data_IF_378751870873
#
_entry.id   IF_378751870873
#
_cell.length_a   1.000
_cell.length_b   1.000
_cell.length_c   1.000
_cell.angle_alpha   90.00
_cell.angle_beta   90.00
_cell.angle_gamma   90.00
#
_symmetry.space_group_name_H-M   'P 1'
#
loop_
_entity.id
_entity.type
_entity.pdbx_description
1 polymer ?
#
# COMPACT_ATOMS: atom_id res chain seq x y z
N UNK A 1 -12.35 -21.28 15.78
CA UNK A 1 -12.88 -20.13 16.09
C UNK A 1 -14.29 -20.52 14.98
N UNK A 2 -15.21 -19.32 15.38
CA UNK A 2 -16.37 -19.40 15.25
C UNK A 2 -16.37 -18.70 13.64
N UNK A 3 -17.02 -19.32 12.62
CA UNK A 3 -16.74 -18.71 10.99
C UNK A 3 -18.02 -17.38 11.27
N UNK A 4 -16.66 -16.51 10.91
CA UNK A 4 -17.66 -14.52 10.39
C UNK A 4 -18.20 -15.17 9.83
N UNK A 5 -19.47 -14.22 9.85
CA UNK A 5 -20.44 -13.70 8.68
C UNK A 5 -19.83 -12.74 7.63
N UNK A 6 -19.71 -13.30 6.70
CA UNK A 6 -19.02 -12.21 4.97
C UNK A 6 -20.47 -11.09 4.96
N UNK A 7 -19.91 -9.99 4.95
CA UNK A 7 -21.01 -9.48 4.65
C UNK A 7 -20.42 -8.67 2.88
N UNK A 8 -19.57 -8.44 2.70
CA UNK A 8 -18.81 -8.45 1.28
C UNK A 8 -17.45 -8.81 0.43
N UNK A 9 -17.47 -9.24 -0.48
CA UNK A 9 -16.34 -9.65 -1.60
C UNK A 9 -16.27 -9.20 -2.47
N UNK A 10 -14.74 -8.79 -2.83
CA UNK A 10 -14.39 -8.30 -3.78
C UNK A 10 -12.85 -8.65 -4.18
N UNK A 11 -12.60 -8.86 -5.39
CA UNK A 11 -11.43 -9.24 -5.84
C UNK A 11 -10.77 -7.64 -6.96
N UNK A 12 -9.91 -7.42 -6.10
CA UNK A 12 -9.23 -6.03 -6.92
C UNK A 12 -8.24 -6.80 -8.04
N UNK A 13 -8.41 -6.42 -9.24
CA UNK A 13 -7.57 -6.29 -10.35
C UNK A 13 -6.22 -5.73 -10.51
N UNK A 14 -5.20 -6.29 -10.73
CA UNK A 14 -4.20 -5.73 -10.81
C UNK A 14 -4.37 -4.32 -11.18
N UNK A 15 -3.97 -2.86 -11.30
CA UNK A 15 -3.82 -1.75 -11.17
C UNK A 15 -5.14 -0.66 -10.83
N UNK A 16 -6.31 -1.51 -9.80
CA UNK A 16 -7.22 -1.02 -9.23
C UNK A 16 -7.09 -1.04 -8.19
N UNK A 17 -8.03 0.38 -7.46
CA UNK A 17 -8.80 0.20 -5.92
C UNK A 17 -10.24 0.17 -5.55
N UNK A 18 -10.23 0.29 -4.65
CA UNK A 18 -11.62 0.18 -4.50
C UNK A 18 -11.76 0.93 -2.91
N UNK A 19 -12.84 1.69 -3.21
CA UNK A 19 -13.66 2.36 -1.90
C UNK A 19 -14.58 1.42 -1.02
N UNK A 20 -14.45 1.48 -0.12
CA UNK A 20 -15.58 0.35 0.86
C UNK A 20 -15.93 0.89 2.06
N UNK A 21 -17.17 1.24 2.20
CA UNK A 21 -17.49 1.28 3.88
C UNK A 21 -17.31 0.48 4.99
N UNK A 22 -16.71 1.30 5.75
CA UNK A 22 -16.12 -0.20 6.86
C UNK A 22 -17.31 0.31 7.92
N UNK A 23 -18.22 -0.09 8.39
CA UNK A 23 -18.66 0.01 9.61
C UNK A 23 -18.38 0.13 10.79
N UNK A 24 -18.32 0.65 12.03
CA UNK A 24 -17.77 0.15 13.43
C UNK A 24 -18.22 -1.06 13.58
N UNK A 25 -16.98 -1.84 14.16
CA UNK A 25 -17.73 -3.51 14.19
C UNK A 25 -17.33 -4.66 13.11
N UNK A 26 -16.84 -3.97 12.12
CA UNK A 26 -16.52 -4.58 11.23
C UNK A 26 -15.31 -4.67 10.64
N UNK A 27 -15.11 -5.67 9.87
CA UNK A 27 -13.40 -6.40 9.99
C UNK A 27 -13.22 -6.13 8.00
N UNK A 28 -12.31 -5.41 8.06
CA UNK A 28 -11.67 -5.75 6.44
C UNK A 28 -10.38 -6.68 6.37
N UNK A 29 -10.78 -8.07 5.41
CA UNK A 29 -9.76 -8.80 5.46
C UNK A 29 -8.58 -7.99 4.06
N UNK A 30 -8.09 -8.04 3.91
CA UNK A 30 -7.07 -7.67 2.80
C UNK A 30 -6.15 -9.40 2.65
N UNK A 31 -6.58 -10.09 1.77
CA UNK A 31 -5.82 -11.45 1.59
C UNK A 31 -5.44 -11.33 0.25
N UNK A 32 -3.84 -11.98 0.00
CA UNK A 32 -3.25 -12.28 -1.14
C UNK A 32 -3.82 -13.53 -1.73
N UNK A 33 -3.86 -13.23 -3.01
CA UNK A 33 -4.89 -14.16 -4.23
C UNK A 33 -3.59 -15.17 -4.33
N UNK A 34 -2.35 -14.56 -5.31
CA UNK A 34 -1.43 -15.53 -5.59
C UNK A 34 -0.13 -14.99 -4.93
N UNK A 35 -0.10 -14.30 -3.68
CA UNK A 35 0.88 -14.07 -2.98
C UNK A 35 1.96 -12.90 -3.18
N UNK A 36 2.90 -12.20 -3.07
CA UNK A 36 4.26 -11.24 -3.51
C UNK A 36 3.35 -10.11 -4.22
N UNK A 37 2.62 -9.48 -3.48
CA UNK A 37 1.62 -8.22 -3.50
C UNK A 37 1.37 -7.45 -2.47
N UNK A 38 1.83 -5.82 -3.44
CA UNK A 38 1.79 -5.03 -1.71
C UNK A 38 0.67 -4.47 -2.05
N UNK A 39 -0.26 -3.92 -1.33
CA UNK A 39 -1.84 -2.62 -0.98
C UNK A 39 -1.10 -1.79 -0.33
N UNK A 40 -1.45 -0.57 -1.37
CA UNK A 40 -1.60 0.40 -0.24
C UNK A 40 -3.13 0.68 0.00
N UNK A 41 -2.58 1.58 1.43
CA UNK A 41 -4.17 1.33 1.62
C UNK A 41 -4.33 2.91 2.93
N UNK A 42 -5.27 3.46 2.75
CA UNK A 42 -5.62 5.11 3.21
C UNK A 42 -6.83 4.55 3.57
N UNK A 43 -7.81 5.45 4.33
CA UNK A 43 -9.21 5.57 5.07
C UNK A 43 -9.35 6.72 5.26
N UNK A 44 -10.66 7.35 5.17
CA UNK A 44 -10.90 8.62 6.48
C UNK A 44 -12.15 8.33 7.46
N UNK A 45 -13.04 8.69 8.09
CA UNK A 45 -14.04 9.31 8.35
C UNK A 45 -15.00 8.93 7.69
N UNK A 46 -15.92 8.30 7.57
CA UNK A 46 -16.58 7.98 6.94
C UNK A 46 -17.57 9.34 6.73
N UNK A 47 -17.74 9.81 7.97
CA UNK A 47 -19.20 11.05 8.01
C UNK A 47 -18.32 12.35 7.75
N UNK A 48 -17.07 12.55 8.35
CA UNK A 48 -16.09 13.28 8.14
C UNK A 48 -14.99 13.51 7.32
N UNK A 49 -14.67 13.25 6.26
CA UNK A 49 -13.42 13.21 5.01
C UNK A 49 -12.11 14.32 5.70
N UNK A 50 -12.75 14.87 6.41
CA UNK A 50 -11.24 15.77 6.93
C UNK A 50 -10.46 14.66 8.59
N UNK A 51 -11.11 14.36 8.70
CA UNK A 51 -10.45 13.10 9.57
C UNK A 51 -10.12 11.69 8.55
N UNK A 52 -8.87 11.62 8.24
CA UNK A 52 -8.01 10.53 7.59
C UNK A 52 -6.98 10.47 8.60
N UNK A 53 -6.73 9.17 8.02
CA UNK A 53 -5.62 8.23 8.51
C UNK A 53 -4.19 9.06 8.42
N UNK A 54 -3.08 8.65 9.05
CA UNK A 54 -2.37 9.91 9.36
C UNK A 54 -0.95 8.61 10.09
N UNK A 55 -0.29 8.45 9.05
CA UNK A 55 1.05 7.47 8.59
C UNK A 55 2.01 8.19 10.00
N UNK A 56 2.43 9.27 10.43
CA UNK A 56 3.64 9.89 11.06
C UNK A 56 2.75 9.42 12.26
N UNK A 57 1.49 9.86 12.91
CA UNK A 57 1.01 9.65 14.07
C UNK A 57 1.25 8.13 14.39
N UNK A 58 0.66 6.65 13.55
CA UNK A 58 0.96 5.63 13.60
C UNK A 58 2.11 5.61 13.75
N UNK A 59 3.40 5.31 13.03
CA UNK A 59 4.65 5.49 13.11
C UNK A 59 5.11 6.25 15.13
N UNK A 60 4.64 7.11 15.12
CA UNK A 60 5.15 7.54 16.61
C UNK A 60 4.40 6.65 17.61
N UNK A 61 3.35 6.14 17.35
CA UNK A 61 3.19 5.20 18.52
C UNK A 61 3.97 3.61 18.53
N UNK A 62 3.29 3.10 16.91
CA UNK A 62 4.38 1.82 17.08
C UNK A 62 5.10 1.35 15.81
N UNK A 63 5.71 2.71 16.04
CA UNK A 63 7.00 2.90 14.70
C UNK A 63 6.44 2.33 13.59
N UNK A 64 7.80 1.75 12.32
CA UNK A 64 7.46 2.00 11.39
C UNK A 64 7.01 0.52 10.57
N UNK A 65 7.23 -0.69 11.44
CA UNK A 65 6.31 -1.71 10.93
C UNK A 65 4.73 -2.09 11.63
N UNK A 66 3.73 -1.42 11.78
CA UNK A 66 2.86 -1.67 12.68
C UNK A 66 2.24 -3.07 12.12
N UNK A 67 2.02 -3.93 12.96
CA UNK A 67 1.64 -5.44 12.69
C UNK A 67 0.02 -5.48 13.87
N UNK A 68 -0.37 -6.79 14.05
CA UNK A 68 -1.11 -7.19 14.93
C UNK A 68 -0.95 -6.53 16.46
N UNK A 69 -2.02 -5.92 16.87
CA UNK A 69 -1.88 -5.36 18.06
C UNK A 69 -2.07 -3.68 17.84
N UNK A 70 -1.46 -3.01 16.80
CA UNK A 70 -1.68 -1.75 16.17
C UNK A 70 -2.63 -1.08 15.85
N UNK A 71 -2.34 0.05 16.31
CA UNK A 71 -3.70 0.98 15.92
C UNK A 71 -3.44 2.38 14.66
N UNK A 72 -4.33 1.99 13.57
CA UNK A 72 -3.91 2.84 13.13
C UNK A 72 -4.79 3.87 13.26
N UNK A 73 -4.30 5.53 13.24
CA UNK A 73 -4.12 6.97 13.86
C UNK A 73 -5.02 7.59 13.03
N UNK A 74 -5.96 8.74 13.39
CA UNK A 74 -6.49 9.69 12.72
C UNK A 74 -5.36 10.86 12.48
N UNK A 75 -5.41 12.31 11.92
CA UNK A 75 -4.39 13.30 12.15
C UNK A 75 -4.92 13.61 13.00
N UNK A 76 -4.00 14.79 13.52
CA UNK A 76 -4.45 16.62 14.11
C UNK A 76 -5.10 17.05 13.67
N UNK A 77 -6.26 17.48 14.39
CA UNK A 77 -6.65 17.95 15.99
C UNK A 77 -7.15 16.29 16.64
N UNK A 78 -7.98 15.51 15.46
CA UNK A 78 -8.71 14.75 16.44
C UNK A 78 -7.50 13.59 16.94
N UNK A 79 -6.34 13.02 16.44
CA UNK A 79 -5.53 12.09 16.54
C UNK A 79 -6.18 10.82 17.98
N UNK A 80 -7.69 9.85 16.83
CA UNK A 80 -7.88 9.02 17.89
C UNK A 80 -7.34 7.87 16.78
N UNK A 81 -7.72 6.31 17.11
CA UNK A 81 -8.07 5.05 16.49
C UNK A 81 -8.73 5.02 15.87
N UNK A 82 -8.61 5.22 14.29
CA UNK A 82 -9.60 4.88 12.99
C UNK A 82 -10.05 3.15 13.08
N UNK A 83 -9.00 2.61 13.27
CA UNK A 83 -8.85 0.62 12.99
C UNK A 83 -8.09 0.33 13.79
N UNK A 84 -7.70 -0.80 13.92
CA UNK A 84 -7.22 -2.15 14.56
C UNK A 84 -6.77 -3.35 14.34
N UNK A 85 -5.09 -3.47 14.04
CA UNK A 85 -4.98 -4.77 13.43
C UNK A 85 -5.17 -5.83 13.76
N UNK A 86 -6.09 -6.52 13.47
CA UNK A 86 -6.71 -7.62 15.14
C UNK A 86 -6.38 -9.09 14.44
N UNK A 87 -5.33 -9.21 13.26
CA UNK A 87 -4.90 -9.86 12.71
C UNK A 87 -4.10 -9.75 11.54
N UNK A 88 -2.78 -10.65 11.50
CA UNK A 88 -1.96 -10.41 10.35
C UNK A 88 -0.71 -11.48 10.73
N UNK A 89 -1.23 -12.30 9.13
CA UNK A 89 0.39 -13.39 9.38
C UNK A 89 1.25 -13.41 8.84
N UNK A 90 1.59 -12.23 8.35
CA UNK A 90 2.81 -11.36 7.54
C UNK A 90 3.77 -11.22 8.55
N UNK A 91 3.54 -10.53 9.68
CA UNK A 91 3.78 -9.28 10.95
C UNK A 91 4.97 -8.28 9.77
N UNK A 92 4.57 -7.88 8.37
CA UNK A 92 4.82 -7.27 7.80
C UNK A 92 4.44 -6.11 6.85
N UNK A 93 4.22 -4.79 7.50
CA UNK A 93 3.54 -3.83 6.70
C UNK A 93 4.33 -2.37 7.21
N UNK A 94 4.11 -1.39 6.51
CA UNK A 94 5.07 -0.44 6.33
C UNK A 94 4.52 1.00 6.37
N UNK A 95 4.19 2.02 7.26
CA UNK A 95 3.92 3.46 7.28
C UNK A 95 5.33 4.47 6.98
N UNK A 96 6.18 4.02 6.50
CA UNK A 96 8.17 5.23 6.82
C UNK A 96 7.44 5.55 4.64
N UNK A 97 7.06 4.72 3.92
CA UNK A 97 7.38 5.00 2.89
C UNK A 97 5.91 5.34 2.38
N UNK A 98 5.87 6.71 1.72
CA UNK A 98 4.81 7.46 0.93
C UNK A 98 4.40 6.42 -0.34
N UNK A 99 2.97 6.66 -0.36
CA UNK A 99 2.38 5.90 -1.70
C UNK A 99 3.27 6.34 -3.18
N UNK A 100 3.21 5.43 -3.98
CA UNK A 100 4.11 5.65 -4.97
C UNK A 100 3.26 7.03 -5.94
N UNK A 101 3.83 7.93 -6.92
CA UNK A 101 3.39 8.50 -7.60
C UNK A 101 4.06 8.49 -9.16
N UNK A 102 3.57 9.57 -10.08
CA UNK A 102 4.31 9.38 -11.29
C UNK A 102 5.63 10.14 -11.13
N UNK A 103 6.14 10.97 -10.19
CA UNK A 103 7.27 11.37 -9.86
C UNK A 103 8.38 10.09 -9.92
N UNK A 104 8.16 9.60 -8.87
CA UNK A 104 9.21 8.25 -8.58
C UNK A 104 9.36 7.11 -10.15
N UNK A 105 8.47 7.27 -10.93
CA UNK A 105 8.30 6.59 -11.98
C UNK A 105 9.65 7.44 -12.98
N UNK A 106 8.90 8.84 -13.06
CA UNK A 106 9.74 9.56 -14.01
C UNK A 106 11.16 9.75 -13.86
N UNK A 107 11.30 10.16 -12.24
CA UNK A 107 12.50 10.76 -11.81
C UNK A 107 13.10 9.81 -11.72
N UNK A 108 13.16 8.46 -11.01
CA UNK A 108 14.32 6.89 -11.19
C UNK A 108 14.18 6.32 -12.00
N UNK A 109 13.18 6.06 -12.91
CA UNK A 109 13.44 5.06 -14.10
C UNK A 109 13.14 6.10 -15.51
N UNK A 110 12.74 7.07 -15.66
CA UNK A 110 12.34 7.69 -16.80
C UNK A 110 11.06 7.62 -17.89
N UNK A 111 10.61 7.22 -16.79
CA UNK A 111 8.70 6.67 -17.47
C UNK A 111 7.98 7.71 -17.63
N UNK A 112 7.73 8.19 -18.68
CA UNK A 112 6.74 8.99 -19.04
C UNK A 112 4.97 9.06 -18.13
N UNK A 113 5.01 7.54 -18.53
CA UNK A 113 3.49 7.53 -17.75
C UNK A 113 4.02 5.92 -16.98
N UNK A 114 3.19 5.73 -16.32
CA UNK A 114 3.54 4.43 -15.60
C UNK A 114 2.62 3.92 -14.38
N UNK A 115 1.66 3.20 -14.03
CA UNK A 115 0.90 2.93 -13.03
C UNK A 115 1.27 3.17 -11.67
N UNK A 116 0.76 4.03 -10.94
CA UNK A 116 1.30 4.46 -9.76
C UNK A 116 -0.21 4.33 -8.74
N UNK A 117 0.57 4.47 -7.22
CA UNK A 117 -0.88 4.53 -6.23
C UNK A 117 -1.22 5.38 -5.58
N UNK A 118 -0.71 6.33 -6.19
CA UNK A 118 -1.46 8.08 -6.12
C UNK A 118 -2.85 8.04 -6.99
N UNK A 119 -2.98 7.97 -8.26
CA UNK A 119 -3.55 7.67 -9.37
C UNK A 119 -4.47 7.13 -9.31
N UNK A 120 -4.21 5.70 -8.67
CA UNK A 120 -5.28 4.27 -8.47
C UNK A 120 -6.30 4.59 -7.30
N UNK A 121 -5.83 5.33 -5.94
CA UNK A 121 -6.10 5.33 -4.78
C UNK A 121 -7.18 6.80 -5.44
N UNK A 122 -6.66 7.81 -6.26
CA UNK A 122 -7.27 8.96 -6.61
C UNK A 122 -8.96 8.68 -7.35
N UNK A 123 -8.46 7.71 -8.28
CA UNK A 123 -9.41 7.27 -8.75
C UNK A 123 -10.42 6.20 -7.84
N UNK A 124 -10.02 5.27 -7.27
CA UNK A 124 -11.03 4.39 -6.44
C UNK A 124 -12.11 5.41 -5.06
N UNK A 125 -11.24 6.45 -4.83
CA UNK A 125 -11.75 7.45 -4.31
C UNK A 125 -13.19 8.21 -4.85
N UNK A 126 -13.17 8.12 -6.18
CA UNK A 126 -13.77 9.34 -6.83
C UNK A 126 -15.08 8.98 -6.80
N UNK A 127 -15.69 7.76 -6.74
CA UNK A 127 -16.83 7.44 -5.99
C UNK A 127 -17.66 8.13 -5.48
N UNK A 128 -16.64 8.82 -3.80
CA UNK A 128 -17.13 9.24 -3.00
C UNK A 128 -17.39 10.94 -3.17
N UNK A 129 -16.37 11.37 -4.50
CA UNK A 129 -16.74 12.42 -5.15
C UNK A 129 -14.87 13.01 -4.39
N UNK A 130 -14.31 12.25 -3.83
CA UNK A 130 -13.38 12.55 -2.95
C UNK A 130 -11.93 13.30 -4.67
N UNK A 131 -11.46 13.87 -4.55
CA UNK A 131 -10.10 14.24 -5.50
C UNK A 131 -9.09 13.84 -5.44
N UNK A 132 -8.09 14.02 -6.59
CA UNK A 132 -6.40 13.14 -5.78
C UNK A 132 -5.60 14.66 -5.16
N UNK A 133 -5.96 15.45 -4.77
CA UNK A 133 -6.06 16.02 -3.96
C UNK A 133 -6.23 15.79 -2.37
N UNK A 134 -6.99 14.47 -2.03
CA UNK A 134 -7.28 14.02 -1.02
C UNK A 134 -6.67 12.97 -0.41
N UNK A 135 -5.91 12.38 -1.54
CA UNK A 135 -4.96 11.24 -1.43
C UNK A 135 -3.91 11.85 -0.09
N UNK A 136 -3.91 10.63 0.46
CA UNK A 136 -2.84 10.86 1.53
C UNK A 136 -1.62 9.96 1.67
N UNK A 137 -0.64 10.01 2.59
CA UNK A 137 -0.01 8.48 2.47
C UNK A 137 -0.88 7.47 2.89
N UNK A 138 -0.26 6.22 2.83
CA UNK A 138 -0.67 4.88 2.84
C UNK A 138 -0.41 4.59 3.81
N UNK A 139 -0.99 3.41 4.66
CA UNK A 139 -0.41 2.08 5.13
C UNK A 139 0.05 0.86 4.42
N UNK A 140 0.94 0.50 4.06
CA UNK A 140 1.50 -0.14 2.32
C UNK A 140 1.65 -1.84 3.47
N UNK A 141 0.47 -2.06 3.42
CA UNK A 141 0.23 -3.69 3.20
C UNK A 141 1.45 -4.86 3.14
N UNK A 142 1.83 -5.63 3.56
CA UNK A 142 2.84 -6.24 2.82
C UNK A 142 3.94 -5.92 2.65
N UNK A 143 4.19 -4.67 2.78
CA UNK A 143 5.46 -4.09 1.94
C UNK A 143 6.83 -4.21 3.29
N UNK A 144 7.88 -4.82 2.90
CA UNK A 144 8.74 -5.02 3.71
C UNK A 144 10.08 -4.02 3.84
N UNK A 145 10.20 -3.55 4.87
CA UNK A 145 10.45 -2.37 4.61
C UNK A 145 11.99 -2.17 6.15
N UNK A 146 13.49 -1.75 5.25
CA UNK A 146 14.15 -2.21 6.28
C UNK A 146 15.41 -0.83 6.48
N UNK A 147 15.32 0.29 7.78
CA UNK A 147 16.29 1.11 7.91
C UNK A 147 17.77 0.37 8.61
N UNK A 148 18.54 1.15 7.79
CA UNK A 148 19.56 0.92 8.07
C UNK A 148 20.43 1.74 9.16
N UNK A 149 21.81 1.32 9.61
CA UNK A 149 22.51 2.23 10.88
C UNK A 149 22.44 3.59 10.81
N UNK A 150 22.73 4.17 9.31
CA UNK A 150 22.93 5.48 8.52
C UNK A 150 21.38 6.08 8.51
N UNK A 151 20.34 5.42 8.73
CA UNK A 151 19.17 5.72 8.73
C UNK A 151 18.54 5.91 7.14
N UNK A 152 19.30 5.03 6.42
CA UNK A 152 18.56 4.71 5.35
C UNK A 152 17.64 3.89 5.33
N UNK A 153 16.22 4.04 4.45
CA UNK A 153 15.09 3.35 4.10
C UNK A 153 15.64 2.22 3.18
N UNK A 154 15.49 0.98 2.94
CA UNK A 154 15.21 -0.01 1.89
C UNK A 154 13.91 -0.44 1.47
N UNK A 155 13.46 -1.23 0.78
CA UNK A 155 12.04 -1.92 0.44
C UNK A 155 12.84 -2.67 0.02
N UNK A 156 12.71 -4.20 0.50
CA UNK A 156 13.08 -5.55 0.77
C UNK A 156 12.35 -6.35 0.26
N UNK A 157 12.70 -7.69 -0.63
CA UNK A 157 11.55 -8.51 -0.78
C UNK A 157 10.65 -9.14 -0.17
N UNK A 158 9.19 -8.65 -0.59
CA UNK A 158 8.21 -9.47 -0.24
C UNK A 158 8.24 -11.15 -0.25
N UNK A 159 8.10 -11.78 1.05
CA UNK A 159 7.54 -13.08 0.96
C UNK A 159 6.56 -13.56 1.35
N UNK A 160 5.43 -13.07 1.08
CA UNK A 160 4.04 -13.20 1.32
C UNK A 160 3.45 -14.63 0.01
N UNK A 161 2.27 -15.47 0.79
CA UNK A 161 2.16 -16.43 0.39
C UNK A 161 0.64 -16.32 -0.51
N UNK A 162 0.27 -17.19 -1.14
CA UNK A 162 -1.77 -17.28 -1.58
C UNK A 162 -2.07 -17.42 -0.03
N UNK A 163 -2.98 -16.53 0.61
CA UNK A 163 -3.86 -16.67 1.74
C UNK A 163 -3.51 -16.25 2.64
N UNK A 164 -2.44 -15.52 2.96
CA UNK A 164 -1.78 -14.75 3.56
C UNK A 164 -2.35 -12.99 3.91
N UNK A 165 -2.89 -13.13 4.87
CA UNK A 165 -3.47 -11.96 5.14
C UNK A 165 -3.36 -10.87 6.24
N UNK A 166 -4.47 -9.51 6.40
CA UNK A 166 -4.37 -8.44 7.04
C UNK A 166 -5.66 -8.29 7.97
N UNK A 167 -6.19 -8.47 9.18
CA UNK A 167 -7.75 -8.42 9.28
C UNK A 167 -7.38 -6.70 10.11
N UNK A 168 -8.26 -5.73 9.37
CA UNK A 168 -8.34 -4.26 10.03
C UNK A 168 -9.53 -4.57 10.49
N UNK A 169 -9.88 -4.48 12.15
CA UNK A 169 -11.25 -4.05 12.72
C UNK A 169 -11.63 -2.66 12.44
N UNK A 170 -12.38 -2.05 12.12
CA UNK A 170 -13.74 -0.63 12.27
C UNK A 170 -13.37 0.00 13.57
N UNK A 171 -13.39 0.86 14.35
CA UNK A 171 -13.00 1.29 15.51
C UNK A 171 -14.55 2.74 15.81
N UNK A 172 -14.38 3.26 14.48
CA UNK A 172 -15.45 3.73 13.62
C UNK A 172 -15.76 3.60 12.76
N UNK A 173 -17.16 4.09 11.96
CA UNK A 173 -17.14 4.42 10.69
C UNK A 173 -16.06 5.03 9.84
N UNK A 174 -15.60 4.02 9.27
CA UNK A 174 -14.45 4.70 7.54
C UNK A 174 -14.34 4.45 6.54
N UNK A 175 -14.29 4.92 5.72
CA UNK A 175 -14.31 5.60 4.09
C UNK A 175 -12.96 4.47 3.70
N UNK A 176 -12.83 2.93 4.04
CA UNK A 176 -11.24 2.26 3.30
C UNK A 176 -11.28 2.06 2.04
N UNK A 177 -10.19 2.25 1.54
CA UNK A 177 -9.45 2.83 0.26
C UNK A 177 -8.53 1.85 0.04
N UNK A 178 -8.42 0.56 0.47
CA UNK A 178 -7.21 -0.52 -0.49
C UNK A 178 -7.05 -0.42 -2.16
N UNK A 179 -5.69 -0.71 -2.16
CA UNK A 179 -5.23 -0.42 -3.99
C UNK A 179 -4.10 -1.47 -4.02
N UNK A 180 -4.16 -1.71 -5.44
CA UNK A 180 -3.50 -2.79 -5.59
C UNK A 180 -1.98 -2.26 -5.88
N UNK A 181 -1.02 -2.03 -5.02
CA UNK A 181 0.27 -1.21 -5.21
C UNK A 181 0.91 -1.24 -6.80
N UNK A 182 0.66 -0.18 -7.47
CA UNK A 182 1.41 -0.02 -9.18
C UNK A 182 2.69 -0.37 -9.34
N UNK A 183 3.50 -1.22 -8.08
CA UNK A 183 4.81 -1.44 -7.96
C UNK A 183 5.17 -2.74 -8.74
N UNK A 184 5.13 -2.66 -10.28
CA UNK A 184 5.30 -3.44 -11.25
C UNK A 184 6.92 -3.85 -11.81
N UNK A 185 7.72 -2.36 -11.37
CA UNK A 185 9.33 -2.81 -11.71
C UNK A 185 10.26 -2.87 -10.56
N UNK A 186 9.64 -2.94 -9.33
CA UNK A 186 10.49 -3.39 -8.02
C UNK A 186 9.88 -4.35 -7.38
N UNK A 187 10.69 -4.57 -6.61
CA UNK A 187 10.43 -5.54 -5.43
C UNK A 187 9.22 -5.76 -4.28
N UNK A 188 8.91 -4.58 -4.84
CA UNK A 188 7.10 -4.21 -3.27
C UNK A 188 6.23 -5.10 -4.19
N UNK A 189 6.06 -5.39 -5.58
CA UNK A 189 5.55 -6.59 -5.86
C UNK A 189 5.81 -7.45 -6.31
N UNK A 190 7.41 -7.62 -6.73
CA UNK A 190 8.03 -8.73 -7.05
C UNK A 190 7.93 -8.65 -8.80
N UNK A 191 7.79 -7.81 -9.29
CA UNK A 191 8.29 -7.16 -10.56
C UNK A 191 6.93 -7.67 -11.66
N UNK A 192 5.61 -7.97 -11.09
CA UNK A 192 4.63 -8.17 -11.33
C UNK A 192 3.22 -7.36 -10.58
N UNK A 193 2.08 -7.28 -11.25
CA UNK A 193 1.18 -6.72 -10.37
C UNK A 193 0.41 -8.13 -10.49
N UNK A 194 -0.55 -8.25 -9.11
CA UNK A 194 -1.53 -9.60 -8.99
C UNK A 194 -2.77 -9.24 -8.53
N UNK A 195 -3.35 -10.36 -7.86
CA UNK A 195 -5.10 -9.52 -7.41
C UNK A 195 -5.09 -10.22 -5.94
N UNK A 196 -6.07 -8.87 -5.45
CA UNK A 196 -5.88 -8.72 -4.19
C UNK A 196 -7.43 -9.11 -3.76
N UNK A 197 -7.45 -9.97 -2.47
CA UNK A 197 -8.87 -10.10 -2.24
C UNK A 197 -9.10 -9.60 -0.89
N UNK A 198 -10.15 -8.83 -1.04
CA UNK A 198 -11.17 -8.31 -0.25
C UNK A 198 -12.18 -8.76 0.45
N UNK A 199 -12.58 -9.01 1.97
CA UNK A 199 -13.61 -9.62 2.65
C UNK A 199 -14.06 -8.16 3.96
N UNK A 200 -14.81 -8.33 3.81
CA UNK A 200 -15.36 -7.60 4.50
C UNK A 200 -16.92 -8.53 5.86
N UNK A 201 -15.63 -8.83 6.90
CA UNK A 201 -16.76 -9.54 7.98
C UNK A 201 -17.85 -8.49 9.07
N UNK A 202 -18.96 -9.27 9.33
CA UNK A 202 -18.91 -8.60 10.88
C UNK A 202 -18.03 -9.29 11.99
N UNK A 203 -17.83 -8.72 12.90
CA UNK A 203 -16.75 -9.13 14.04
C UNK A 203 -17.77 -9.38 15.04
N UNK A 204 -17.45 -10.48 15.85
CA UNK A 204 -17.93 -11.22 16.80
C UNK A 204 -17.50 -11.00 18.04
N UNK A 205 -18.10 -11.49 19.39
CA UNK A 205 -17.77 -10.66 20.62
C UNK A 205 -16.68 -10.99 21.01
N UNK A 206 -15.46 -12.20 20.49
CA UNK A 206 -14.47 -12.58 20.52
C UNK A 206 -13.25 -11.00 20.07
N UNK A 207 -13.49 -11.19 18.38
CA UNK A 207 -12.57 -9.65 18.12
C UNK A 207 -12.76 -8.76 18.61
N UNK A 208 -14.16 -7.97 19.07
CA UNK A 208 -14.18 -6.78 19.56
C UNK A 208 -13.95 -7.25 21.02
N UNK A 209 -13.66 -8.21 21.73
CA UNK A 209 -12.88 -8.31 23.00
C UNK A 209 -12.01 -8.23 23.34
N UNK A 210 -10.74 -8.33 22.21
CA UNK A 210 -9.57 -8.75 21.99
C UNK A 210 -8.59 -7.31 21.44
N UNK A 211 -9.95 -6.16 20.94
CA UNK A 211 -9.38 -4.97 21.53
C UNK A 211 -8.98 -4.36 22.70
N UNK A 212 -7.78 -3.95 23.04
CA UNK A 212 -7.91 -3.14 23.99
C UNK A 212 -7.99 -2.01 23.87
N UNK A 213 -7.77 -1.65 25.33
CA UNK A 213 -8.65 -0.04 25.69
C UNK A 213 -7.95 0.88 25.05
N UNK A 214 -8.36 1.90 23.70
CA UNK A 214 -7.61 2.83 23.62
C UNK A 214 -6.94 4.27 24.54
N UNK A 215 -6.01 4.40 24.28
CA UNK A 215 -5.74 5.49 25.01
C UNK A 215 -7.23 7.20 24.56
N UNK A 216 -7.48 7.27 25.62
CA UNK A 216 -8.28 8.78 25.34
C UNK A 216 -7.22 10.07 25.73
N UNK A 217 -7.05 10.69 24.54
CA UNK A 217 -6.52 11.87 25.43
C UNK A 217 -7.18 13.01 26.15
N UNK A 218 -6.98 13.62 26.92
CA UNK A 218 -7.67 14.62 27.94
C UNK A 218 -7.99 15.71 26.80
N UNK A 219 -7.19 15.91 25.68
CA UNK A 219 -7.08 17.14 25.10
C UNK A 219 -7.26 16.77 23.62
N UNK A 220 -8.21 15.12 23.16
CA UNK A 220 -8.67 15.04 21.82
C UNK A 220 -9.89 15.51 21.58
N UNK A 221 -10.34 16.32 20.46
CA UNK A 221 -10.83 17.03 20.28
C UNK A 221 -11.70 16.83 19.02
N UNK A 222 -13.36 17.24 19.19
CA UNK A 222 -14.31 16.38 18.72
C UNK A 222 -14.37 17.60 17.23
N UNK A 223 -15.32 17.40 16.45
CA UNK A 223 -15.94 18.36 14.85
C UNK A 223 -16.59 19.69 15.83
N UNK A 224 -17.10 19.45 16.81
CA UNK A 224 -17.96 20.44 18.30
C UNK A 224 -16.48 21.27 18.72
N UNK A 225 -15.42 21.05 18.45
CA UNK A 225 -14.19 21.84 19.18
C UNK A 225 -13.99 22.49 18.03
N UNK A 226 -14.00 22.62 16.51
CA UNK A 226 -13.35 23.46 15.81
C UNK A 226 -14.86 24.93 15.17
N UNK A 227 -13.78 25.59 15.29
CA UNK A 227 -14.86 27.06 14.83
C UNK A 227 -14.94 27.33 13.68
N UNK A 228 -14.24 26.29 12.27
CA UNK A 228 -14.93 26.42 11.02
C UNK A 228 -15.55 25.04 10.49
N UNK A 229 -16.83 24.91 9.99
CA UNK A 229 -16.99 23.86 9.82
C UNK A 229 -16.28 22.90 8.40
N UNK A 230 -16.33 21.76 8.24
CA UNK A 230 -15.41 20.76 7.67
C UNK A 230 -15.87 20.90 6.23
N UNK A 231 -14.83 21.90 5.71
CA UNK A 231 -15.15 22.26 4.21
C UNK A 231 -15.58 21.12 3.41
N UNK A 232 -14.99 19.56 3.62
CA UNK A 232 -15.59 18.27 2.55
C UNK A 232 -16.95 18.33 3.01
N UNK A 233 -17.08 17.81 4.46
CA UNK A 233 -18.66 17.90 4.76
C UNK A 233 -19.78 18.93 4.46
N UNK A 234 -19.22 20.20 3.85
CA UNK A 234 -19.88 21.37 2.97
C UNK A 234 -19.77 21.10 1.52
N UNK A 235 -19.27 20.46 0.91
CA UNK A 235 -19.30 19.59 -0.43
C UNK A 235 -20.55 18.97 -0.44
N UNK A 236 -21.20 19.15 -1.56
CA UNK A 236 -22.57 18.31 -2.14
C UNK A 236 -21.74 16.99 -2.22
N UNK A 237 -21.34 16.19 -1.79
CA UNK A 237 -20.68 14.58 -2.02
C UNK A 237 -21.66 14.08 -2.03
N UNK A 238 -21.88 13.27 -3.63
CA UNK A 238 -22.56 12.57 -3.66
C UNK A 238 -21.98 11.11 -4.24
N UNK A 239 -22.18 9.94 -3.79
CA UNK A 239 -21.94 8.66 -3.72
C UNK A 239 -22.46 8.41 -5.82
N UNK A 240 -21.38 7.92 -6.26
CA UNK A 240 -21.95 7.22 -7.48
C UNK A 240 -21.94 5.51 -6.89
N UNK A 241 -23.13 4.92 -7.01
CA UNK A 241 -23.16 3.29 -6.32
C UNK A 241 -23.18 2.47 -7.83
N UNK A 242 -22.91 3.25 -9.06
CA UNK A 242 -22.62 2.32 -10.11
C UNK A 242 -21.16 2.56 -10.70
N UNK A 243 -20.11 3.10 -9.97
CA UNK A 243 -19.36 3.76 -10.73
C UNK A 243 -18.27 2.50 -10.38
N UNK A 244 -17.47 2.55 -11.56
CA UNK A 244 -16.23 1.57 -11.85
C UNK A 244 -15.23 2.13 -12.23
N UNK A 245 -14.29 1.64 -11.06
CA UNK A 245 -13.06 2.33 -11.20
C UNK A 245 -12.49 1.85 -11.74
N UNK A 246 -11.76 2.53 -13.21
CA UNK A 246 -10.98 2.63 -14.05
C UNK A 246 -9.31 1.97 -13.88
N UNK A 247 -8.81 1.23 -14.89
CA UNK A 247 -7.37 0.74 -14.71
C UNK A 247 -6.86 2.31 -15.78
N UNK A 248 -6.27 2.61 -14.05
CA UNK A 248 -5.49 3.97 -14.52
C UNK A 248 -4.25 4.31 -15.72
N UNK A 249 -3.25 3.44 -15.46
CA UNK A 249 -2.51 3.44 -16.51
C UNK A 249 -2.58 2.10 -17.04
N UNK A 250 -1.51 2.48 -18.31
CA UNK A 250 -0.84 1.35 -19.02
C UNK A 250 0.34 0.47 -18.42
N UNK A 251 0.30 -0.64 -18.18
CA UNK A 251 1.15 -1.42 -17.19
C UNK A 251 2.53 -1.37 -18.16
N UNK A 252 4.09 -1.12 -17.75
CA UNK A 252 4.96 -1.30 -17.93
C UNK A 252 4.99 -2.60 -19.05
N UNK A 253 5.47 -2.33 -20.33
CA UNK A 253 5.29 -3.23 -21.84
C UNK A 253 6.49 -3.74 -21.67
N UNK A 254 6.56 -5.32 -21.27
CA UNK A 254 7.79 -6.15 -21.35
C UNK A 254 8.24 -6.41 -22.97
N UNK A 255 9.53 -6.37 -22.51
CA UNK A 255 10.62 -6.55 -24.41
C UNK A 255 11.30 -7.80 -23.91
N UNK A 256 10.77 -8.86 -24.32
CA UNK A 256 11.96 -10.25 -24.34
C UNK A 256 13.17 -9.97 -25.12
N UNK A 257 14.07 -9.69 -23.90
CA UNK A 257 15.68 -9.45 -24.06
C UNK A 257 16.34 -10.94 -24.23
N UNK A 258 16.82 -11.93 -25.27
CA UNK A 258 17.69 -13.07 -25.27
C UNK A 258 19.30 -12.88 -24.77
N UNK A 259 19.44 -13.42 -23.44
CA UNK A 259 20.42 -13.27 -23.32
C UNK A 259 21.40 -14.69 -23.08
N UNK A 260 23.05 -15.27 -23.80
CA UNK A 260 23.30 -15.99 -23.58
C UNK A 260 24.09 -16.17 -22.25
N UNK A 261 24.21 -17.00 -21.96
CA UNK A 261 25.06 -17.52 -20.65
C UNK A 261 25.73 -18.82 -20.36
N UNK A 262 27.41 -18.51 -19.88
CA UNK A 262 27.82 -19.62 -19.91
C UNK A 262 27.46 -20.42 -18.76
N UNK A 263 28.07 -22.07 -18.91
CA UNK A 263 27.24 -23.06 -18.31
C UNK A 263 27.46 -22.42 -16.74
N UNK A 264 28.34 -21.67 -15.78
CA UNK A 264 28.82 -21.17 -15.13
C UNK A 264 27.69 -20.19 -14.57
N UNK A 265 27.61 -19.19 -15.08
CA UNK A 265 26.49 -17.97 -15.27
C UNK A 265 25.32 -18.94 -14.96
N UNK A 266 24.65 -19.49 -15.73
CA UNK A 266 23.87 -20.22 -15.66
C UNK A 266 23.70 -20.64 -14.68
N UNK A 267 24.52 -21.66 -13.71
CA UNK A 267 24.69 -22.52 -12.59
C UNK A 267 24.63 -21.03 -11.44
N UNK A 268 25.20 -20.30 -11.40
CA UNK A 268 24.82 -19.07 -10.29
C UNK A 268 23.66 -18.49 -10.24
N UNK A 269 22.56 -17.96 -12.00
CA UNK A 269 21.55 -17.87 -11.59
C UNK A 269 20.35 -18.69 -11.14
N UNK A 270 20.52 -19.97 -11.25
CA UNK A 270 19.84 -21.08 -10.60
C UNK A 270 19.74 -20.92 -9.64
N UNK A 271 21.46 -21.19 -8.40
CA UNK A 271 21.40 -20.91 -7.05
C UNK A 271 21.05 -19.47 -6.41
N UNK A 272 20.51 -18.55 -7.41
CA UNK A 272 19.91 -17.04 -7.02
C UNK A 272 18.06 -17.26 -7.06
N UNK A 273 17.92 -17.70 -8.19
CA UNK A 273 16.72 -17.82 -8.46
C UNK A 273 15.91 -19.39 -7.43
N UNK A 274 16.30 -20.05 -7.39
CA UNK A 274 15.83 -21.46 -6.45
C UNK A 274 15.58 -20.73 -5.39
N UNK A 275 16.36 -20.60 -4.34
CA UNK A 275 15.75 -20.55 -2.74
C UNK A 275 15.21 -18.93 -2.66
N UNK A 276 14.81 -17.91 -3.39
CA UNK A 276 14.78 -16.92 -3.14
C UNK A 276 13.42 -16.43 -4.05
N UNK A 277 13.50 -16.77 -5.72
CA UNK A 277 12.93 -16.55 -6.37
C UNK A 277 11.80 -17.77 -7.29
N UNK A 278 11.83 -18.96 -6.47
CA UNK A 278 10.97 -19.89 -6.44
C UNK A 278 11.23 -20.67 -7.85
N UNK A 279 12.80 -20.66 -8.37
CA UNK A 279 13.21 -20.76 -9.67
C UNK A 279 12.42 -20.39 -10.79
N UNK A 280 12.53 -18.90 -10.32
CA UNK A 280 12.35 -17.67 -11.25
C UNK A 280 13.08 -17.00 -12.03
N UNK A 281 14.04 -17.53 -12.88
CA UNK A 281 14.91 -16.87 -13.18
C UNK A 281 14.92 -14.97 -13.61
N UNK A 282 13.84 -15.30 -14.80
CA UNK A 282 13.16 -13.58 -15.08
C UNK A 282 13.52 -12.87 -13.55
N UNK A 283 12.92 -13.57 -12.72
CA UNK A 283 12.74 -12.26 -11.29
C UNK A 283 14.02 -12.26 -10.63
N UNK A 284 14.92 -13.33 -11.17
CA UNK A 284 16.02 -13.37 -10.53
C UNK A 284 16.89 -12.13 -11.04
N UNK A 285 17.26 -12.41 -12.37
CA UNK A 285 17.66 -11.52 -13.24
C UNK A 285 16.99 -9.53 -12.87
N UNK A 286 15.35 -9.36 -12.93
CA UNK A 286 15.01 -8.31 -12.39
C UNK A 286 15.52 -7.84 -11.42
N UNK A 287 15.81 -8.34 -10.09
CA UNK A 287 16.37 -8.07 -9.30
C UNK A 287 17.57 -7.43 -9.32
N UNK A 288 18.70 -8.40 -9.91
CA UNK A 288 19.95 -7.70 -10.21
C UNK A 288 20.00 -6.47 -11.01
N UNK A 289 19.45 -6.28 -11.77
CA UNK A 289 19.24 -4.83 -12.61
C UNK A 289 18.90 -4.28 -12.34
N UNK A 290 17.60 -4.21 -11.05
CA UNK A 290 17.27 -2.99 -10.21
C UNK A 290 18.12 -2.62 -8.89
N UNK A 291 18.55 -3.74 -8.74
CA UNK A 291 19.67 -3.67 -7.38
C UNK A 291 21.37 -2.67 -8.13
N UNK A 292 21.36 -2.98 -8.83
CA UNK A 292 22.83 -2.41 -9.94
C UNK A 292 22.24 -0.77 -10.11
N UNK A 293 20.69 -0.78 -10.46
CA UNK A 293 20.53 0.44 -11.05
C UNK A 293 20.38 1.85 -9.96
N UNK A 294 19.64 0.95 -8.97
CA UNK A 294 19.92 1.81 -7.39
C UNK A 294 21.20 1.89 -6.98
N UNK A 295 22.15 1.39 -6.94
CA UNK A 295 23.51 1.34 -6.34
C UNK A 295 24.45 2.53 -7.58
N UNK A 296 23.71 2.69 -8.69
CA UNK A 296 24.49 3.47 -9.96
C UNK A 296 23.86 4.58 -10.09
N UNK A 297 22.64 4.72 -10.27
CA UNK A 297 21.90 5.92 -10.06
C UNK A 297 21.01 6.51 -8.85
N UNK A 298 20.42 5.93 -7.98
CA UNK A 298 20.34 6.31 -6.79
C UNK A 298 20.95 6.78 -5.59
N UNK A 299 21.91 5.76 -5.71
CA UNK A 299 22.89 5.86 -4.81
C UNK A 299 23.99 7.40 -5.18
N UNK A 300 24.01 7.74 -6.42
CA UNK A 300 24.69 8.79 -6.87
C UNK A 300 24.20 10.07 -6.58
N UNK A 301 22.98 10.16 -6.83
CA UNK A 301 22.25 11.22 -6.53
C UNK A 301 22.80 12.10 -4.74
N UNK A 302 23.46 11.01 -3.75
CA UNK A 302 23.74 11.43 -2.54
C UNK A 302 25.13 11.83 -2.84
N UNK A 303 26.02 12.01 -3.98
CA UNK A 303 27.25 11.80 -4.10
C UNK A 303 27.67 13.56 -5.16
N UNK A 304 26.47 14.11 -5.53
CA UNK A 304 26.54 15.10 -5.94
C UNK A 304 27.42 14.95 -7.68
N UNK A 305 27.26 13.64 -7.97
CA UNK A 305 27.50 13.45 -9.77
C UNK A 305 26.24 14.17 -10.72
N UNK A 306 26.91 14.67 -11.77
CA UNK A 306 25.85 14.90 -12.41
C UNK A 306 24.69 13.85 -13.00
N UNK A 307 23.56 13.62 -13.18
CA UNK A 307 22.40 12.89 -13.39
C UNK A 307 22.82 12.31 -15.33
N UNK A 308 23.38 11.46 -15.09
CA UNK A 308 23.22 10.86 -16.15
C UNK A 308 22.25 11.37 -17.78
N UNK A 309 22.48 12.42 -19.19
CA UNK A 309 21.36 12.63 -19.14
C UNK A 309 20.76 12.41 -20.20
N UNK A 310 19.52 12.03 -20.10
CA UNK A 310 18.63 11.59 -21.33
C UNK A 310 19.03 10.27 -22.12
N UNK A 311 17.95 9.56 -22.01
CA UNK A 311 18.36 8.35 -22.98
C UNK A 311 18.16 8.18 -24.10
N UNK A 312 19.16 8.66 -24.39
CA UNK A 312 19.25 8.57 -26.22
C UNK A 312 18.12 7.42 -26.53
N UNK A 313 17.54 8.00 -27.75
CA UNK A 313 16.48 7.29 -28.53
C UNK A 313 17.01 6.03 -29.27
N UNK A 314 17.28 4.67 -29.10
CA UNK A 314 17.77 3.91 -30.28
C UNK A 314 16.95 4.39 -31.01
N UNK A 315 17.99 4.16 -31.91
CA UNK A 315 17.32 4.42 -33.26
C UNK A 315 15.96 3.10 -34.51
#
# INVERSE_FOLDING_TARGET
MKARTVLFEHILQPGTGKAIELLAGQILRVEQVEGLQCVDFNCFNLHDYKEAMHCGRTRTVHGFNPTKGAFLWSAPPRERALLYILEDTVGRNDVLFPRCSAYVYESAYGFDTHTNCHDIQAEAQREYGLTPDDVHDSFNLFMYTEVTMDGRATITRQATKPGDHVDLLALVDVLAIPNVCGADVMRTSNFALKPIKLTVFEADDDDKAAVPATPILKSQRTPKDFRNPNIKADRALTRDPVYVAEFVNTPVRLEDIAVSLSGEEAAMLDRLALPVYGADEGAALRDILFTWWEQKFLGAAESGAPAVGGAGKRP
#
